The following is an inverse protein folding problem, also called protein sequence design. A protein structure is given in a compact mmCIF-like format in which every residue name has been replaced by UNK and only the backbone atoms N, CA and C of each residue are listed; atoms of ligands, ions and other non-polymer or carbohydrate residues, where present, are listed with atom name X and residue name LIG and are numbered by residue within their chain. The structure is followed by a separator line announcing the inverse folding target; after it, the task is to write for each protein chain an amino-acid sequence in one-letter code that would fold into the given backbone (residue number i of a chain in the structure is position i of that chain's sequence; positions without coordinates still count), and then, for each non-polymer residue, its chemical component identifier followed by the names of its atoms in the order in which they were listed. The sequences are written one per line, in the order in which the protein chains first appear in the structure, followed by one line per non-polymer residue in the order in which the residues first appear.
data_IF_427638459628
#
_entry.id   IF_427638459628
#
_cell.length_a   1.000
_cell.length_b   1.000
_cell.length_c   1.000
_cell.angle_alpha   90.00
_cell.angle_beta   90.00
_cell.angle_gamma   90.00
#
_symmetry.space_group_name_H-M   'P 1'
#
loop_
_entity.id
_entity.type
_entity.pdbx_description
1 polymer ?
#
# COMPACT_ATOMS: atom_id res chain seq x y z
N UNK A 1 24.03 15.88 -0.35
CA UNK A 1 22.78 16.96 0.35
C UNK A 1 22.62 16.59 1.52
N UNK A 2 22.66 16.86 2.41
CA UNK A 2 22.90 16.72 4.13
C UNK A 2 21.87 17.97 4.13
N UNK A 3 20.33 17.00 4.63
CA UNK A 3 19.18 17.60 5.44
C UNK A 3 20.18 18.37 6.30
N UNK A 4 19.51 19.51 6.98
CA UNK A 4 19.40 20.32 8.00
C UNK A 4 18.24 20.03 8.86
N UNK A 5 18.27 19.23 10.14
CA UNK A 5 17.16 18.89 10.91
C UNK A 5 16.16 19.86 11.60
N UNK A 6 16.46 21.07 11.25
CA UNK A 6 15.74 21.96 11.10
C UNK A 6 15.16 22.93 9.53
N UNK A 7 14.92 22.06 8.68
CA UNK A 7 14.58 22.70 7.45
C UNK A 7 13.12 22.45 7.62
N UNK A 8 12.07 23.75 7.57
CA UNK A 8 10.73 24.30 7.82
C UNK A 8 10.59 23.48 6.56
N UNK A 9 8.76 22.71 6.66
CA UNK A 9 8.33 22.48 5.62
C UNK A 9 7.95 23.65 4.71
N UNK A 10 7.82 23.39 3.61
CA UNK A 10 7.15 24.30 2.31
C UNK A 10 7.94 24.53 1.26
N UNK A 11 7.74 25.46 0.44
CA UNK A 11 8.85 26.19 -0.28
C UNK A 11 9.73 26.76 -0.18
N UNK A 12 11.65 26.01 -0.35
CA UNK A 12 12.65 26.69 -0.47
C UNK A 12 12.73 27.06 -1.56
N UNK A 13 13.42 28.58 -1.13
CA UNK A 13 14.04 29.23 -2.68
C UNK A 13 15.44 28.38 -2.79
N UNK A 14 15.84 27.84 -3.95
CA UNK A 14 16.79 27.31 -4.48
C UNK A 14 17.85 28.73 -5.56
N UNK A 15 18.68 29.35 -4.80
CA UNK A 15 19.32 30.19 -6.20
C UNK A 15 20.54 29.16 -6.92
N UNK A 16 20.32 29.40 -8.18
CA UNK A 16 21.20 28.65 -8.84
C UNK A 16 22.30 30.30 -9.71
N UNK A 17 23.77 30.11 -9.67
CA UNK A 17 24.06 30.91 -10.18
C UNK A 17 25.30 30.47 -11.49
N UNK A 18 25.07 30.35 -12.40
CA UNK A 18 26.48 29.67 -13.53
C UNK A 18 26.80 31.01 -14.12
N UNK A 19 28.40 30.52 -13.62
CA UNK A 19 28.82 31.85 -13.94
C UNK A 19 30.12 30.80 -15.82
N UNK A 20 30.31 31.68 -16.39
CA UNK A 20 31.46 30.96 -17.12
C UNK A 20 32.58 31.41 -17.04
N UNK A 21 33.83 30.82 -17.02
CA UNK A 21 35.13 31.49 -16.79
C UNK A 21 35.91 31.87 -17.81
N UNK A 22 35.22 31.84 -18.57
CA UNK A 22 35.76 32.69 -20.25
C UNK A 22 36.63 33.98 -20.24
N UNK A 23 37.01 34.37 -20.60
CA UNK A 23 37.33 35.63 -20.16
C UNK A 23 36.95 36.47 -21.41
N UNK A 24 36.91 35.80 -22.37
CA UNK A 24 36.14 36.57 -24.07
C UNK A 24 34.62 36.84 -24.21
N UNK A 25 33.98 35.17 -22.99
CA UNK A 25 32.97 35.57 -23.41
C UNK A 25 31.66 35.63 -22.08
N UNK A 26 31.93 36.29 -21.08
CA UNK A 26 31.22 36.24 -19.67
C UNK A 26 30.28 36.10 -19.75
N UNK A 27 29.51 35.36 -19.18
CA UNK A 27 28.37 34.75 -19.39
C UNK A 27 27.87 34.59 -17.57
N UNK A 28 26.88 35.55 -17.20
CA UNK A 28 26.31 35.03 -15.55
C UNK A 28 24.90 35.20 -15.68
N UNK A 29 24.27 33.99 -15.63
CA UNK A 29 22.90 33.58 -15.14
C UNK A 29 22.48 33.21 -13.40
N UNK A 30 21.39 33.48 -13.13
CA UNK A 30 20.99 33.32 -11.64
C UNK A 30 19.51 33.03 -12.55
N UNK A 31 19.20 31.71 -11.71
CA UNK A 31 17.66 30.97 -11.79
C UNK A 31 17.58 30.85 -10.11
N UNK A 32 15.95 31.52 -10.14
CA UNK A 32 15.74 30.72 -8.44
C UNK A 32 14.38 29.67 -8.66
N UNK A 33 15.09 28.77 -8.21
CA UNK A 33 14.05 27.18 -8.65
C UNK A 33 13.60 27.69 -6.94
N UNK A 34 12.17 27.23 -7.18
CA UNK A 34 11.43 26.97 -5.70
C UNK A 34 11.14 25.69 -5.73
N UNK A 35 12.01 24.58 -4.35
CA UNK A 35 11.49 23.33 -4.03
C UNK A 35 11.19 23.40 -3.41
N UNK A 36 10.08 22.20 -3.31
CA UNK A 36 8.93 22.35 -2.26
C UNK A 36 9.12 21.06 -1.47
N UNK A 37 9.68 20.73 0.03
CA UNK A 37 9.58 19.91 0.68
C UNK A 37 8.36 19.59 1.01
N UNK A 38 8.07 18.54 1.21
CA UNK A 38 6.81 18.15 2.14
C UNK A 38 7.61 16.59 2.54
N UNK A 39 6.63 16.14 3.90
CA UNK A 39 6.69 14.71 4.48
C UNK A 39 6.01 13.77 3.53
N UNK A 40 4.84 14.15 3.10
CA UNK A 40 3.84 13.63 2.72
C UNK A 40 4.47 12.99 1.16
N UNK A 41 4.42 12.14 0.37
CA UNK A 41 3.86 11.87 -0.63
C UNK A 41 2.85 12.53 -1.64
N UNK A 42 2.46 12.86 -3.27
CA UNK A 42 2.03 13.25 -3.44
C UNK A 42 0.52 12.09 -3.50
N UNK A 43 -0.81 13.03 -3.09
CA UNK A 43 -2.15 12.14 -2.57
C UNK A 43 -2.18 11.71 -1.46
N UNK A 44 -0.97 11.97 -0.38
CA UNK A 44 -1.25 11.69 0.98
C UNK A 44 -0.48 12.84 1.92
N UNK A 45 -1.66 12.34 3.63
CA UNK A 45 -2.44 11.75 3.82
C UNK A 45 -3.81 11.65 2.93
N UNK A 46 -3.90 9.93 3.24
CA UNK A 46 -5.80 10.18 2.84
C UNK A 46 -6.22 10.11 3.86
N UNK A 47 -7.37 11.44 3.67
CA UNK A 47 -8.49 11.57 5.04
C UNK A 47 -9.74 10.83 4.69
N UNK A 48 -10.52 10.44 6.45
CA UNK A 48 -11.78 9.93 6.33
C UNK A 48 -11.84 8.74 6.24
N UNK A 49 -10.32 7.62 6.22
CA UNK A 49 -10.52 6.12 5.99
C UNK A 49 -9.96 5.94 7.49
N UNK A 50 -11.04 5.12 8.38
CA UNK A 50 -10.21 4.64 9.65
C UNK A 50 -9.44 3.14 9.56
N UNK A 51 -8.04 3.41 9.58
CA UNK A 51 -7.29 2.06 9.05
C UNK A 51 -6.73 1.76 10.44
N UNK A 52 -7.20 0.22 10.96
CA UNK A 52 -6.53 -0.10 12.02
C UNK A 52 -5.46 -1.87 11.82
N UNK A 53 -5.64 -2.14 10.23
CA UNK A 53 -4.88 -2.80 9.96
C UNK A 53 -3.76 -2.14 9.40
N UNK A 54 -2.17 -3.40 9.49
CA UNK A 54 -1.29 -2.50 8.91
C UNK A 54 -1.17 -2.96 7.48
N UNK A 55 -0.73 -1.81 6.36
CA UNK A 55 -0.50 -2.01 5.31
C UNK A 55 0.34 -2.87 4.85
N UNK A 56 -0.13 -3.97 3.82
CA UNK A 56 0.84 -4.34 2.75
C UNK A 56 1.16 -3.20 1.60
N UNK A 57 2.32 -3.90 1.33
CA UNK A 57 2.98 -2.99 0.07
C UNK A 57 3.88 -3.99 -0.56
N UNK A 58 3.19 -4.17 -1.63
CA UNK A 58 3.47 -5.15 -3.44
C UNK A 58 3.70 -4.62 -4.66
N UNK A 59 3.99 -4.71 -5.52
CA UNK A 59 3.99 -4.53 -6.93
C UNK A 59 3.26 -5.99 -7.32
N UNK A 60 2.03 -6.07 -7.53
CA UNK A 60 0.53 -7.14 -7.72
C UNK A 60 0.84 -7.29 -9.70
N UNK A 61 0.64 -5.46 -10.30
CA UNK A 61 -0.30 -5.34 -11.14
C UNK A 61 1.19 -5.50 -11.83
N UNK A 62 2.38 -5.41 -11.81
CA UNK A 62 3.66 -6.10 -12.45
C UNK A 62 4.25 -4.26 -13.28
N UNK A 63 3.80 -3.05 -12.99
CA UNK A 63 4.08 -1.69 -13.45
C UNK A 63 5.42 -1.64 -12.95
N UNK A 64 5.90 -2.27 -12.35
CA UNK A 64 7.62 -1.64 -11.39
C UNK A 64 7.31 -0.61 -10.64
N UNK A 65 6.14 -0.39 -9.92
CA UNK A 65 5.74 0.67 -8.90
C UNK A 65 4.90 -0.03 -7.36
N UNK A 66 4.98 0.08 -6.52
CA UNK A 66 4.05 -0.46 -5.36
C UNK A 66 2.99 -0.12 -5.01
N UNK A 67 2.09 -1.06 -5.27
CA UNK A 67 0.57 -0.38 -4.46
C UNK A 67 0.61 -0.95 -2.96
N UNK A 68 -0.64 0.22 -1.83
CA UNK A 68 -0.86 -0.31 -0.50
C UNK A 68 -2.06 -0.33 -0.74
N UNK A 69 -2.10 -1.72 0.22
CA UNK A 69 -3.03 -2.75 0.29
C UNK A 69 -3.24 -2.48 2.04
N UNK A 70 -4.86 -2.21 2.57
CA UNK A 70 -5.14 -2.21 3.49
C UNK A 70 -6.29 -2.58 3.90
N UNK A 71 -6.82 -3.09 4.85
CA UNK A 71 -8.51 -3.22 5.18
C UNK A 71 -8.76 -1.92 6.04
N UNK A 72 -10.07 -1.22 6.16
CA UNK A 72 -10.90 -0.30 6.92
C UNK A 72 -12.17 -0.82 7.78
N UNK A 73 -12.27 -0.43 9.01
CA UNK A 73 -13.71 -0.09 9.79
C UNK A 73 -14.95 -0.23 9.30
N UNK A 74 -14.55 0.54 7.67
CA UNK A 74 -15.80 0.91 7.07
C UNK A 74 -16.07 -0.31 6.50
N UNK A 75 -15.41 -1.38 6.31
CA UNK A 75 -15.73 -2.30 6.03
C UNK A 75 -15.19 -2.85 4.46
N UNK A 76 -14.25 -2.25 4.32
CA UNK A 76 -13.69 -2.13 2.49
C UNK A 76 -12.39 -2.54 2.66
N UNK A 77 -11.67 -3.12 1.53
CA UNK A 77 -10.07 -3.56 1.42
C UNK A 77 -10.02 -2.44 0.53
N UNK A 78 -8.81 -1.78 0.65
CA UNK A 78 -8.46 -0.45 -0.54
C UNK A 78 -7.00 -1.01 -1.03
N UNK A 79 -7.22 -1.27 -2.31
CA UNK A 79 -5.78 -1.09 -3.27
C UNK A 79 -5.57 0.14 -3.29
N UNK A 80 -4.08 1.36 -3.13
CA UNK A 80 -4.09 2.42 -3.73
C UNK A 80 -2.97 2.51 -4.33
N UNK A 81 -3.00 3.28 -5.66
CA UNK A 81 -1.53 3.62 -6.14
C UNK A 81 -0.69 4.09 -5.21
N UNK A 82 0.60 4.38 -6.13
CA UNK A 82 1.85 5.79 -5.17
C UNK A 82 1.19 6.81 -5.07
N UNK A 83 0.25 7.36 -5.60
CA UNK A 83 -0.22 8.77 -5.97
C UNK A 83 -1.61 9.01 -5.24
N UNK A 84 -2.13 7.82 -4.26
CA UNK A 84 -2.69 7.78 -3.22
C UNK A 84 -4.20 7.43 -4.05
N UNK A 85 -4.30 7.18 -5.45
CA UNK A 85 -5.75 6.60 -6.06
C UNK A 85 -6.10 5.57 -5.65
N UNK A 86 -7.14 5.35 -5.92
CA UNK A 86 -7.80 3.65 -5.82
C UNK A 86 -7.57 3.05 -7.03
N UNK A 87 -6.88 1.89 -7.05
CA UNK A 87 -6.64 0.96 -7.68
C UNK A 87 -8.33 0.62 -9.09
N UNK A 88 -8.03 0.27 -10.12
CA UNK A 88 -9.22 -0.47 -10.37
C UNK A 88 -9.46 -1.51 -9.97
N UNK A 89 -10.94 -1.79 -9.64
CA UNK A 89 -11.53 -3.49 -8.71
C UNK A 89 -11.84 -3.11 -7.45
N UNK A 90 -10.67 -1.76 -6.90
CA UNK A 90 -10.39 -1.33 -5.59
C UNK A 90 -11.42 -0.14 -4.99
N UNK A 91 -11.75 0.19 -4.26
CA UNK A 91 -12.03 -0.59 -2.92
C UNK A 91 -12.94 -2.34 -3.20
N UNK A 92 -12.55 -3.11 -2.61
CA UNK A 92 -13.92 -4.00 -2.35
C UNK A 92 -14.52 -4.03 -1.31
N UNK A 93 -15.87 -4.60 -1.29
CA UNK A 93 -16.78 -4.27 -0.59
C UNK A 93 -16.78 -5.76 0.56
N UNK A 94 -16.61 -5.94 1.92
CA UNK A 94 -16.64 -6.96 2.09
C UNK A 94 -17.50 -6.93 3.09
N UNK A 95 -18.66 -5.58 3.06
CA UNK A 95 -19.33 -5.60 4.41
C UNK A 95 -19.12 -5.64 5.95
N UNK A 96 -17.75 -5.86 6.16
CA UNK A 96 -17.80 -5.99 7.63
C UNK A 96 -15.99 -5.48 8.05
N UNK A 97 -16.11 -4.63 9.19
CA UNK A 97 -14.97 -3.98 9.88
C UNK A 97 -13.47 -5.17 9.46
N UNK A 98 -12.29 -4.04 8.72
CA UNK A 98 -11.35 -4.83 8.25
C UNK A 98 -10.14 -4.50 9.23
N UNK A 99 -9.70 -5.81 10.10
CA UNK A 99 -8.34 -5.61 10.79
C UNK A 99 -7.47 -6.43 10.92
N UNK A 100 -7.91 -7.25 10.09
CA UNK A 100 -6.81 -7.95 9.85
C UNK A 100 -5.93 -7.41 8.42
N UNK A 101 -4.61 -7.54 8.97
CA UNK A 101 -3.78 -7.03 7.96
C UNK A 101 -3.30 -8.68 6.69
N UNK A 102 -3.36 -8.23 5.32
CA UNK A 102 -3.47 -8.86 4.49
C UNK A 102 -1.85 -9.47 4.36
N UNK A 103 -2.05 -10.72 3.32
CA UNK A 103 -0.96 -11.44 3.31
C UNK A 103 -0.95 -12.07 2.21
N UNK A 104 -0.21 -12.54 1.41
CA UNK A 104 0.31 -13.00 -0.28
C UNK A 104 0.59 -14.10 -0.34
N UNK A 105 -0.50 -14.80 -0.98
CA UNK A 105 0.60 -15.93 -2.18
C UNK A 105 -0.36 -16.60 -3.46
N UNK A 106 0.11 -17.07 -4.18
CA UNK A 106 -0.24 -17.48 -5.50
C UNK A 106 -0.71 -18.76 -5.43
N UNK A 107 -2.26 -18.58 -4.94
CA UNK A 107 -2.95 -19.81 -4.99
C UNK A 107 -3.78 -20.10 -5.90
N UNK A 108 -3.33 -19.91 -7.24
CA UNK A 108 -3.77 -20.32 -8.72
C UNK A 108 -3.05 -21.01 -9.69
N UNK A 109 -1.21 -20.88 -9.24
CA UNK A 109 -0.37 -21.03 -9.94
C UNK A 109 0.05 -20.25 -11.24
N UNK A 110 -0.44 -18.90 -11.18
CA UNK A 110 -0.59 -18.23 -12.28
C UNK A 110 0.73 -17.23 -12.37
N UNK A 111 1.62 -17.31 -11.39
CA UNK A 111 2.99 -16.26 -11.02
C UNK A 111 2.71 -14.87 -10.45
N UNK A 112 1.14 -14.81 -9.89
CA UNK A 112 0.80 -13.63 -9.66
C UNK A 112 -0.03 -13.91 -8.27
N UNK A 113 0.48 -13.23 -7.44
CA UNK A 113 -0.06 -13.20 -5.69
C UNK A 113 -1.32 -13.01 -5.84
N UNK A 114 -2.17 -13.48 -4.93
CA UNK A 114 -3.45 -13.02 -4.60
C UNK A 114 -3.42 -12.69 -3.01
N UNK A 115 -4.47 -11.68 -2.53
CA UNK A 115 -4.85 -11.00 -1.06
C UNK A 115 -5.60 -11.82 -0.28
N UNK A 116 -4.97 -12.06 0.55
CA UNK A 116 -5.67 -12.97 2.01
C UNK A 116 -5.88 -11.99 3.07
N UNK A 117 -7.02 -12.02 3.62
CA UNK A 117 -7.41 -11.30 5.13
C UNK A 117 -8.22 -11.27 5.52
N UNK A 118 -9.02 -11.37 7.09
CA UNK A 118 -10.48 -11.56 7.45
C UNK A 118 -11.02 -10.86 8.06
N UNK A 119 -12.15 -10.69 8.02
CA UNK A 119 -13.19 -9.85 8.77
C UNK A 119 -13.34 -9.76 10.24
N UNK A 120 -13.89 -9.31 10.86
CA UNK A 120 -15.03 -8.89 12.21
C UNK A 120 -15.65 -10.17 12.49
N UNK A 121 -16.39 -10.62 10.69
CA UNK A 121 -17.51 -11.52 11.71
C UNK A 121 -17.41 -12.97 10.63
N UNK A 122 -15.82 -13.16 11.19
CA UNK A 122 -15.55 -14.52 10.27
C UNK A 122 -14.93 -14.63 8.86
N UNK A 123 -15.45 -13.64 7.83
CA UNK A 123 -15.50 -14.18 6.66
C UNK A 123 -13.29 -14.04 6.04
N UNK A 124 -12.94 -15.23 5.66
CA UNK A 124 -12.01 -15.11 5.40
C UNK A 124 -11.97 -14.75 3.36
N UNK A 125 -11.65 -13.68 2.72
CA UNK A 125 -11.19 -13.36 1.54
C UNK A 125 -10.29 -14.13 0.91
N UNK A 126 -9.91 -14.36 -0.20
CA UNK A 126 -8.72 -14.31 -1.43
C UNK A 126 -9.33 -13.35 -2.26
N UNK A 127 -8.60 -12.34 -2.61
CA UNK A 127 -8.40 -11.20 -3.84
C UNK A 127 -7.84 -11.51 -4.56
N UNK A 128 -8.34 -11.52 -6.16
CA UNK A 128 -7.11 -11.30 -7.16
C UNK A 128 -6.45 -10.06 -7.33
N UNK A 129 -5.23 -9.73 -7.64
CA UNK A 129 -4.42 -8.74 -8.20
C UNK A 129 -5.43 -7.34 -8.56
N UNK A 130 -6.85 -7.85 -8.98
CA UNK A 130 -7.46 -6.91 -9.86
C UNK A 130 -8.68 -6.55 -9.18
N UNK A 131 -8.43 -7.02 -7.89
CA UNK A 131 -9.42 -6.61 -6.52
C UNK A 131 -11.00 -7.59 -6.97
N UNK A 132 -10.79 -8.45 -7.86
CA UNK A 132 -12.22 -9.34 -8.11
C UNK A 132 -11.92 -10.52 -6.87
N UNK A 133 -13.00 -11.44 -6.32
CA UNK A 133 -12.96 -12.29 -5.59
C UNK A 133 -12.64 -13.66 -6.03
N UNK A 134 -11.27 -14.09 -5.93
CA UNK A 134 -10.99 -15.35 -5.88
C UNK A 134 -11.75 -16.34 -5.42
N UNK A 135 -11.47 -16.67 -3.78
CA UNK A 135 -12.35 -17.62 -2.94
C UNK A 135 -12.93 -16.59 -1.46
N UNK A 136 -13.62 -17.08 -0.84
CA UNK A 136 -13.73 -17.04 0.63
C UNK A 136 -14.15 -18.30 1.56
N UNK A 137 -14.06 -17.65 2.56
CA UNK A 137 -14.41 -18.87 3.58
C UNK A 137 -15.20 -18.48 4.68
N UNK A 138 -15.76 -18.96 5.13
CA UNK A 138 -16.57 -18.95 6.65
C UNK A 138 -16.01 -19.41 7.78
N UNK A 139 -15.44 -18.90 8.93
CA UNK A 139 -14.79 -19.70 9.83
C UNK A 139 -15.97 -18.51 11.49
N UNK A 140 -16.50 -19.68 11.57
CA UNK A 140 -17.14 -18.77 13.19
C UNK A 140 -16.22 -17.99 14.23
N UNK A 141 -16.24 -17.12 14.38
CA UNK A 141 -15.26 -15.89 15.44
C UNK A 141 -14.55 -15.23 13.97
N UNK A 142 -13.88 -13.55 14.95
CA UNK A 142 -13.49 -12.41 14.69
C UNK A 142 -12.09 -13.33 14.39
N UNK A 143 -11.94 -12.67 12.81
CA UNK A 143 -10.58 -12.97 12.08
C UNK A 143 -9.43 -11.50 12.18
N UNK A 144 -9.11 -11.34 13.28
CA UNK A 144 -8.12 -9.79 13.99
C UNK A 144 -7.02 -10.03 13.38
N UNK A 145 -6.15 -11.28 13.16
CA UNK A 145 -4.45 -11.62 12.93
C UNK A 145 -4.32 -11.76 11.24
N UNK A 146 -3.53 -11.61 10.79
CA UNK A 146 -2.96 -11.57 9.77
C UNK A 146 -2.77 -12.71 9.56
N UNK A 147 -3.34 -13.70 8.09
CA UNK A 147 -3.00 -14.62 7.50
C UNK A 147 -1.52 -15.01 7.91
N UNK A 148 -1.23 -16.04 7.59
CA UNK A 148 -0.17 -16.89 6.84
C UNK A 148 -0.01 -17.57 6.05
N UNK A 149 0.89 -17.72 5.10
CA UNK A 149 0.42 -18.52 3.72
C UNK A 149 1.68 -19.20 3.33
N UNK A 150 1.57 -20.29 3.34
CA UNK A 150 2.73 -21.69 3.47
C UNK A 150 2.37 -22.89 2.48
N UNK A 151 3.34 -23.38 1.57
CA UNK A 151 3.08 -24.79 1.38
C UNK A 151 3.95 -25.53 2.79
N UNK A 152 3.02 -26.08 3.44
CA UNK A 152 3.19 -26.86 4.89
C UNK A 152 3.77 -28.11 4.54
N UNK A 153 2.51 -28.96 3.49
CA UNK A 153 2.89 -30.09 3.36
C UNK A 153 3.74 -31.10 2.28
N UNK A 154 4.39 -29.92 1.44
CA UNK A 154 4.86 -29.95 0.23
C UNK A 154 4.70 -30.73 -0.73
N UNK A 155 3.14 -30.59 -1.16
CA UNK A 155 2.23 -30.81 -2.55
C UNK A 155 2.68 -29.52 -3.40
N UNK A 156 3.03 -29.11 -2.87
CA UNK A 156 2.78 -27.07 -4.04
C UNK A 156 1.93 -26.63 -4.03
N UNK A 157 0.79 -26.85 -3.02
CA UNK A 157 -0.14 -26.17 -2.71
C UNK A 157 -0.20 -25.18 -1.99
N UNK A 158 -0.73 -23.99 -1.36
CA UNK A 158 0.11 -23.04 -0.46
C UNK A 158 -1.57 -23.19 0.57
N UNK A 159 -1.33 -23.53 1.81
CA UNK A 159 -2.24 -23.53 2.72
C UNK A 159 -2.26 -22.14 3.51
N UNK A 160 -3.58 -21.69 3.97
CA UNK A 160 -3.85 -20.74 5.14
C UNK A 160 -3.78 -21.00 6.42
N UNK A 161 -3.16 -20.60 7.02
CA UNK A 161 -3.63 -20.65 8.57
C UNK A 161 -3.76 -19.32 9.16
N UNK A 162 -4.56 -19.40 9.90
CA UNK A 162 -5.33 -18.53 10.70
C UNK A 162 -5.87 -18.59 11.35
N UNK A 163 -5.86 -17.49 12.40
CA UNK A 163 -7.03 -17.35 13.83
C UNK A 163 -7.76 -16.72 14.27
N UNK A 164 -8.99 -17.43 14.93
CA UNK A 164 -10.04 -16.77 15.08
C UNK A 164 -10.68 -16.18 16.84
N UNK A 165 -10.94 -15.30 16.41
CA UNK A 165 -11.56 -14.73 18.24
C UNK A 165 -13.03 -15.13 18.17
N UNK A 166 -13.76 -16.18 19.44
CA UNK A 166 -14.56 -16.66 19.65
C UNK A 166 -15.43 -15.57 20.68
N UNK A 167 -16.61 -13.98 20.61
CA UNK A 167 -16.96 -13.83 21.50
C UNK A 167 -17.67 -15.10 22.52
N UNK A 168 -17.37 -15.38 23.91
CA UNK A 168 -17.88 -16.34 24.85
C UNK A 168 -18.88 -15.21 25.38
#
# INVERSE_FOLDING_TARGET
ISSDQNASLGNIPLNVKINSDDEDFPYQNEVLIEVKLSLNQYGFPSNNITIKSSPLIADLNGDLYNEIYFGSDDGKFYGLSKDGQNLDGFPFDAGYDIRSSAALGDFNSDDIEELVFGTSQGMLYVLNHDGTLNMNYYAPGKIWGAPAVSDLDGDSDLEIVFTTENSN
#
